data_IF_881249449254
#
_entry.id   IF_881249449254
#
_cell.length_a   1.000
_cell.length_b   1.000
_cell.length_c   1.000
_cell.angle_alpha   90.00
_cell.angle_beta   90.00
_cell.angle_gamma   90.00
#
_symmetry.space_group_name_H-M   'P 1'
#
loop_
_entity.id
_entity.type
_entity.pdbx_description
1 polymer ?
#
# COMPACT_ATOMS: atom_id res chain seq x y z
N UNK A 1 6.67 -13.26 -44.51
CA UNK A 1 5.03 -13.72 -43.36
C UNK A 1 6.21 -12.99 -42.24
N UNK A 2 5.16 -12.57 -41.49
CA UNK A 2 5.32 -12.16 -40.18
C UNK A 2 5.60 -13.39 -38.78
N UNK A 3 6.71 -12.98 -38.27
CA UNK A 3 7.04 -14.22 -37.08
C UNK A 3 5.94 -14.29 -36.22
N UNK A 4 5.43 -15.77 -35.85
CA UNK A 4 4.38 -15.46 -35.30
C UNK A 4 4.71 -15.32 -33.79
N UNK A 5 4.06 -14.52 -32.93
CA UNK A 5 4.19 -14.26 -31.83
C UNK A 5 3.77 -14.94 -30.84
N UNK A 6 4.73 -15.02 -29.56
CA UNK A 6 4.83 -15.82 -28.58
C UNK A 6 3.23 -15.39 -27.45
N UNK A 7 2.97 -16.29 -27.06
CA UNK A 7 1.56 -16.06 -25.82
C UNK A 7 1.81 -15.25 -25.15
N UNK A 8 3.05 -15.13 -24.44
CA UNK A 8 3.36 -13.94 -23.10
C UNK A 8 3.32 -12.48 -23.94
N UNK A 9 4.25 -12.34 -25.35
CA UNK A 9 4.00 -11.04 -26.26
C UNK A 9 3.40 -10.87 -26.33
N UNK A 10 2.29 -11.53 -26.41
CA UNK A 10 0.98 -10.99 -26.83
C UNK A 10 -0.31 -10.28 -25.86
N UNK A 11 -0.49 -11.35 -24.74
CA UNK A 11 -0.57 -10.38 -23.21
C UNK A 11 -0.16 -9.61 -23.00
N UNK A 12 1.30 -8.98 -22.63
CA UNK A 12 2.40 -8.25 -22.48
C UNK A 12 1.44 -6.89 -23.42
N UNK A 13 1.11 -6.79 -24.91
CA UNK A 13 1.01 -6.27 -25.46
C UNK A 13 -0.51 -5.63 -25.65
N UNK A 14 -1.47 -6.34 -25.28
CA UNK A 14 -2.77 -6.56 -25.28
C UNK A 14 -2.76 -5.64 -23.46
N UNK A 15 -2.41 -5.53 -22.46
CA UNK A 15 -1.64 -5.16 -21.66
C UNK A 15 -1.56 -3.78 -21.59
N UNK A 16 -0.47 -3.69 -22.35
CA UNK A 16 -0.49 -2.51 -23.10
C UNK A 16 -0.96 -1.05 -23.34
N UNK A 17 -1.69 -1.81 -24.60
CA UNK A 17 -3.10 -0.87 -25.24
C UNK A 17 -4.25 -0.85 -24.13
N UNK A 18 -4.32 -1.97 -23.21
CA UNK A 18 -5.77 -1.51 -22.04
C UNK A 18 -5.23 -0.40 -21.48
N UNK A 19 -3.78 -0.26 -21.02
CA UNK A 19 -2.93 0.86 -20.55
C UNK A 19 -3.16 2.07 -20.85
N UNK A 20 -2.63 2.45 -21.89
CA UNK A 20 -2.58 3.17 -22.72
C UNK A 20 -4.21 3.72 -23.19
N UNK A 21 -5.01 3.28 -22.87
CA UNK A 21 -6.70 3.48 -23.21
C UNK A 21 -7.76 4.01 -22.03
N UNK A 22 -6.78 3.31 -20.78
CA UNK A 22 -7.00 3.43 -19.17
C UNK A 22 -6.48 5.66 -19.09
N UNK A 23 -4.90 5.50 -19.42
CA UNK A 23 -4.42 6.47 -19.04
C UNK A 23 -4.97 7.90 -20.09
N UNK A 24 -6.28 7.68 -21.15
CA UNK A 24 -6.87 8.83 -21.89
C UNK A 24 -8.19 8.87 -20.67
N UNK A 25 -8.39 8.35 -20.28
CA UNK A 25 -9.88 9.07 -19.27
C UNK A 25 -9.68 8.64 -17.70
N UNK A 26 -8.17 8.82 -17.25
CA UNK A 26 -7.88 8.69 -16.02
C UNK A 26 -7.77 10.62 -15.74
N UNK A 27 -7.99 10.61 -14.69
CA UNK A 27 -7.78 12.41 -14.03
C UNK A 27 -6.91 12.61 -13.04
N UNK A 28 -6.94 11.50 -12.32
CA UNK A 28 -6.25 11.45 -11.21
C UNK A 28 -4.84 11.37 -11.82
N UNK A 29 -3.67 12.46 -11.29
CA UNK A 29 -2.11 11.99 -11.25
C UNK A 29 -1.62 11.10 -10.74
N UNK A 30 -1.95 10.37 -9.68
CA UNK A 30 -1.38 9.29 -8.77
C UNK A 30 -1.60 7.70 -9.85
N UNK A 31 -3.23 7.91 -10.08
CA UNK A 31 -3.39 6.56 -11.16
C UNK A 31 -2.94 6.52 -12.24
N UNK A 32 -2.46 8.21 -12.94
CA UNK A 32 -1.49 8.23 -14.47
C UNK A 32 0.03 7.36 -13.74
N UNK A 33 0.34 8.31 -13.14
CA UNK A 33 1.92 7.26 -12.21
C UNK A 33 1.99 6.18 -12.18
N UNK A 34 0.81 5.41 -11.56
CA UNK A 34 0.49 3.90 -11.41
C UNK A 34 0.52 3.27 -12.94
N UNK A 35 -0.35 3.74 -13.62
CA UNK A 35 -0.54 2.97 -14.67
C UNK A 35 1.15 3.24 -15.51
N UNK A 36 1.77 3.92 -15.50
CA UNK A 36 2.87 4.32 -16.34
C UNK A 36 3.95 3.47 -15.70
N UNK A 37 4.08 3.38 -14.49
CA UNK A 37 4.99 2.36 -13.88
C UNK A 37 4.82 0.86 -14.05
N UNK A 38 3.20 0.72 -14.62
CA UNK A 38 2.69 -0.91 -14.69
C UNK A 38 2.72 -0.83 -16.45
N UNK A 39 2.78 0.14 -17.28
CA UNK A 39 2.92 0.10 -18.85
C UNK A 39 4.53 -0.02 -18.92
N UNK A 40 5.04 0.17 -17.97
CA UNK A 40 7.05 -0.18 -18.13
C UNK A 40 7.35 -1.67 -17.71
N UNK A 41 6.34 -2.60 -16.81
CA UNK A 41 6.90 -3.37 -16.12
C UNK A 41 7.14 -3.50 -14.63
N UNK A 42 7.31 -1.77 -14.05
CA UNK A 42 7.61 -1.71 -13.17
C UNK A 42 6.47 -2.60 -11.74
N UNK A 43 6.50 -3.61 -12.28
CA UNK A 43 5.24 -4.58 -11.12
C UNK A 43 5.70 -4.76 -9.60
N UNK A 44 4.90 -4.69 -8.78
CA UNK A 44 5.12 -5.38 -7.41
C UNK A 44 6.02 -4.09 -6.79
N UNK A 45 6.59 -4.13 -5.47
CA UNK A 45 7.38 -3.42 -4.48
C UNK A 45 8.97 -3.29 -4.81
N UNK A 46 9.27 -4.14 -5.55
CA UNK A 46 10.49 -4.55 -6.42
C UNK A 46 10.71 -3.72 -7.35
N UNK A 47 9.64 -3.55 -8.45
CA UNK A 47 10.09 -2.58 -9.75
C UNK A 47 9.79 -1.47 -9.00
N UNK A 48 8.69 -0.93 -8.33
CA UNK A 48 8.61 0.66 -7.84
C UNK A 48 10.21 0.92 -7.21
N UNK A 49 10.58 0.13 -6.17
CA UNK A 49 11.91 0.42 -5.83
C UNK A 49 12.85 0.76 -7.01
N UNK A 50 12.91 0.13 -7.96
CA UNK A 50 13.57 0.21 -9.19
C UNK A 50 13.04 1.69 -9.51
N UNK A 51 11.86 2.24 -9.68
CA UNK A 51 11.80 3.74 -9.93
C UNK A 51 12.04 4.78 -8.88
N UNK A 52 12.16 4.36 -7.84
CA UNK A 52 12.25 5.15 -6.55
C UNK A 52 13.63 5.59 -6.59
N UNK A 53 14.89 4.43 -6.86
CA UNK A 53 16.16 4.64 -7.22
C UNK A 53 16.52 5.65 -8.37
N UNK A 54 15.52 5.48 -9.27
CA UNK A 54 16.39 5.83 -10.61
C UNK A 54 16.01 7.53 -10.19
N UNK A 55 14.75 8.25 -9.40
CA UNK A 55 14.56 9.03 -9.37
C UNK A 55 15.42 9.97 -8.18
N UNK A 56 15.64 9.28 -6.99
CA UNK A 56 16.83 10.03 -5.98
C UNK A 56 18.02 9.63 -6.68
N UNK A 57 18.40 10.79 -7.09
CA UNK A 57 20.09 10.89 -7.91
C UNK A 57 21.09 11.39 -6.79
N UNK A 58 20.40 11.66 -5.57
CA UNK A 58 21.42 12.44 -5.11
C UNK A 58 22.06 11.30 -4.15
N UNK A 59 21.30 10.09 -3.15
CA UNK A 59 21.12 8.93 -3.05
C UNK A 59 20.73 9.18 -1.82
N UNK A 60 20.14 9.89 -1.23
CA UNK A 60 19.83 10.49 0.29
C UNK A 60 18.75 9.12 0.41
N UNK A 61 18.29 8.61 -0.24
CA UNK A 61 16.97 7.35 0.34
C UNK A 61 15.35 8.34 0.27
N UNK A 62 15.60 9.58 0.12
CA UNK A 62 14.06 10.34 -0.35
C UNK A 62 14.34 11.31 -1.13
N UNK A 63 13.04 11.31 -1.90
CA UNK A 63 13.26 12.24 -3.06
C UNK A 63 12.91 13.92 -2.67
N UNK A 64 13.74 14.39 -2.74
CA UNK A 64 13.13 16.55 -2.51
C UNK A 64 12.43 16.40 -3.69
N UNK A 65 11.56 17.88 -3.60
CA UNK A 65 10.39 17.95 -4.85
C UNK A 65 11.23 17.93 -5.91
N UNK A 66 12.30 18.13 -6.52
CA UNK A 66 13.34 18.82 -7.62
C UNK A 66 13.33 17.57 -7.88
N UNK A 67 13.78 16.16 -7.41
CA UNK A 67 13.81 14.96 -7.73
C UNK A 67 12.90 14.14 -8.34
N UNK A 68 11.63 13.95 -7.41
CA UNK A 68 10.53 13.88 -7.79
C UNK A 68 9.75 14.63 -9.14
N UNK A 69 9.83 15.52 -9.18
CA UNK A 69 8.97 16.38 -10.44
C UNK A 69 10.17 16.01 -11.49
N UNK A 70 11.81 15.67 -11.59
CA UNK A 70 12.34 15.23 -12.72
C UNK A 70 12.23 13.47 -12.74
N UNK A 71 12.17 13.29 -11.73
CA UNK A 71 11.48 11.95 -12.12
C UNK A 71 10.20 11.79 -13.31
N UNK A 72 9.32 12.25 -11.92
CA UNK A 72 8.22 12.29 -13.60
C UNK A 72 8.22 12.77 -14.60
N UNK A 73 9.02 13.31 -14.85
CA UNK A 73 9.69 14.18 -16.42
C UNK A 73 10.14 13.15 -17.26
N UNK A 74 11.07 12.20 -16.87
CA UNK A 74 11.85 10.96 -17.13
C UNK A 74 10.87 9.98 -17.34
N UNK A 75 9.78 9.92 -16.96
CA UNK A 75 8.37 9.09 -16.71
C UNK A 75 7.99 9.52 -17.59
N UNK A 76 7.57 9.96 -18.57
CA UNK A 76 6.77 10.76 -19.67
C UNK A 76 5.36 11.13 -19.32
N UNK A 77 5.31 11.69 -18.03
CA UNK A 77 4.20 12.16 -17.73
C UNK A 77 3.83 13.89 -18.08
N UNK A 78 5.60 14.29 -18.39
CA UNK A 78 5.21 15.85 -18.04
C UNK A 78 4.14 16.43 -19.61
N UNK A 79 3.96 15.54 -20.29
CA UNK A 79 3.28 15.89 -21.42
C UNK A 79 1.60 15.82 -20.85
N UNK A 80 1.07 15.45 -19.97
CA UNK A 80 -0.12 15.39 -19.22
C UNK A 80 -0.32 15.91 -17.75
N UNK A 81 0.44 16.59 -17.13
CA UNK A 81 0.35 17.51 -15.74
C UNK A 81 0.88 18.46 -16.15
N UNK A 82 0.32 19.30 -15.51
CA UNK A 82 0.70 20.98 -15.03
C UNK A 82 1.57 21.04 -14.22
N UNK A 83 2.22 22.27 -13.93
CA UNK A 83 2.72 22.70 -12.75
C UNK A 83 2.03 22.52 -11.01
N UNK A 84 0.79 23.03 -11.50
CA UNK A 84 -0.33 22.91 -10.31
C UNK A 84 -0.45 21.43 -9.90
N UNK A 85 -0.49 20.40 -11.19
CA UNK A 85 -0.27 18.82 -10.92
C UNK A 85 0.62 18.73 -10.01
N UNK A 86 2.34 18.77 -10.48
CA UNK A 86 2.86 18.38 -9.49
C UNK A 86 3.32 18.86 -8.42
N UNK A 87 2.54 20.14 -7.69
CA UNK A 87 2.73 20.40 -6.71
C UNK A 87 1.53 19.68 -5.67
N UNK A 88 0.36 18.96 -6.44
CA UNK A 88 -0.16 18.61 -5.89
C UNK A 88 0.12 17.17 -5.31
N UNK A 89 0.47 16.75 -6.72
CA UNK A 89 1.10 15.43 -6.23
C UNK A 89 2.20 15.08 -5.39
N UNK A 90 3.21 16.06 -5.11
CA UNK A 90 4.03 16.49 -4.40
C UNK A 90 3.76 16.08 -2.75
N UNK A 91 2.31 16.73 -2.48
CA UNK A 91 1.97 17.22 -1.35
C UNK A 91 1.10 15.78 -1.31
N UNK A 92 0.33 14.79 -1.98
CA UNK A 92 -0.50 13.42 -2.12
C UNK A 92 1.41 12.78 -1.39
N UNK A 93 2.01 12.61 -1.97
CA UNK A 93 3.09 11.77 -1.29
C UNK A 93 3.82 11.87 -0.06
N UNK A 94 4.17 13.27 0.12
CA UNK A 94 4.57 13.93 1.35
C UNK A 94 3.58 14.11 2.41
N UNK A 95 3.32 12.52 2.95
CA UNK A 95 2.19 12.52 3.96
C UNK A 95 2.35 13.10 4.81
N UNK A 96 3.70 13.05 6.01
CA UNK A 96 3.86 14.04 7.12
C UNK A 96 4.73 15.27 6.71
N UNK A 97 4.50 15.91 5.40
CA UNK A 97 4.88 17.31 5.48
C UNK A 97 6.62 17.42 5.42
N UNK A 98 6.86 16.54 5.47
CA UNK A 98 8.38 16.80 5.78
C UNK A 98 9.08 17.66 4.60
N UNK A 99 8.79 17.69 3.56
CA UNK A 99 9.19 18.24 2.41
C UNK A 99 10.37 17.19 1.49
N UNK A 100 9.97 16.14 1.56
CA UNK A 100 10.89 15.50 0.77
C UNK A 100 9.80 14.06 1.16
N UNK A 101 9.96 13.19 0.07
CA UNK A 101 9.27 11.66 -0.12
C UNK A 101 10.01 10.80 0.40
N UNK A 102 9.73 9.77 1.39
CA UNK A 102 10.57 8.57 1.79
C UNK A 102 10.13 7.61 0.95
N UNK A 103 10.80 6.43 0.94
CA UNK A 103 10.48 4.97 0.08
C UNK A 103 8.66 4.59 0.43
N UNK A 104 8.90 4.41 1.60
CA UNK A 104 7.28 4.07 2.14
C UNK A 104 6.22 4.72 1.95
N UNK A 105 6.16 6.18 2.07
CA UNK A 105 5.27 7.18 1.20
C UNK A 105 5.45 7.15 -0.16
N UNK A 106 6.36 7.04 -1.26
CA UNK A 106 5.89 6.67 -2.52
C UNK A 106 5.44 5.34 -3.08
N UNK A 107 5.97 4.74 -2.19
CA UNK A 107 5.11 2.65 -2.32
C UNK A 107 3.61 3.14 -1.83
N UNK A 108 3.33 3.26 -0.88
CA UNK A 108 2.34 3.68 -0.70
C UNK A 108 1.09 4.27 -1.46
N UNK A 109 1.81 5.42 -2.03
CA UNK A 109 1.43 6.03 -2.89
C UNK A 109 0.75 5.75 -4.32
N UNK A 110 2.21 4.80 -5.09
CA UNK A 110 1.93 4.36 -6.29
C UNK A 110 1.42 2.48 -6.39
N UNK A 111 1.35 2.19 -4.95
CA UNK A 111 0.71 0.77 -4.96
C UNK A 111 -0.74 0.94 -5.89
N UNK A 112 -1.01 -0.34 -6.44
CA UNK A 112 -2.65 -0.13 -6.40
C UNK A 112 -3.39 -0.73 -5.38
N UNK A 113 -4.93 -0.06 -5.49
CA UNK A 113 -5.90 -0.84 -4.36
C UNK A 113 -6.09 -2.04 -4.20
N UNK A 114 -6.06 -2.62 -3.13
CA UNK A 114 -6.61 -3.70 -3.15
C UNK A 114 -7.77 -4.35 -3.82
N UNK A 115 -7.62 -5.76 -4.83
CA UNK A 115 -8.64 -6.04 -5.34
C UNK A 115 -10.29 -6.29 -4.53
N UNK A 116 -11.49 -6.00 -4.96
CA UNK A 116 -12.18 -6.68 -4.05
C UNK A 116 -12.66 -7.51 -3.33
N UNK A 117 -11.97 -8.68 -3.79
CA UNK A 117 -12.38 -9.81 -2.96
C UNK A 117 -11.40 -10.47 -2.18
N UNK A 118 -9.76 -9.49 -2.00
CA UNK A 118 -9.29 -9.54 -0.54
C UNK A 118 -9.78 -8.46 -0.39
N UNK A 119 -10.51 -7.35 -0.45
CA UNK A 119 -10.51 -6.26 0.69
C UNK A 119 -12.18 -6.27 1.61
N UNK A 120 -12.57 -7.46 1.20
CA UNK A 120 -13.95 -7.91 1.91
C UNK A 120 -13.57 -9.04 2.39
N UNK A 121 -12.32 -9.67 2.24
CA UNK A 121 -11.61 -10.19 3.63
C UNK A 121 -11.42 -9.77 4.54
N UNK A 122 -10.79 -8.76 4.40
CA UNK A 122 -10.17 -7.96 5.13
C UNK A 122 -11.10 -7.09 6.30
N UNK A 123 -12.00 -6.46 5.43
CA UNK A 123 -13.49 -6.20 6.06
C UNK A 123 -13.71 -6.92 6.82
N UNK A 124 -14.15 -8.33 6.62
CA UNK A 124 -14.73 -9.70 7.38
C UNK A 124 -13.54 -9.85 8.51
N UNK A 125 -12.36 -9.58 8.63
CA UNK A 125 -11.68 -9.82 9.69
C UNK A 125 -11.75 -8.38 10.34
N UNK A 126 -11.72 -7.27 10.01
CA UNK A 126 -11.99 -6.01 10.55
C UNK A 126 -13.16 -6.23 11.69
N UNK A 127 -14.66 -6.44 10.93
CA UNK A 127 -16.10 -6.49 11.64
C UNK A 127 -15.77 -7.83 12.74
N UNK A 128 -14.58 -8.79 12.65
CA UNK A 128 -15.06 -9.58 13.52
C UNK A 128 -14.07 -9.23 14.74
N UNK A 129 -12.90 -8.12 14.62
CA UNK A 129 -12.37 -7.22 15.68
C UNK A 129 -13.05 -6.39 16.46
N UNK A 130 -13.64 -5.60 15.77
CA UNK A 130 -15.05 -4.35 16.15
C UNK A 130 -15.71 -5.16 16.53
N UNK A 131 -15.91 -5.74 18.31
CA UNK A 131 -17.44 -6.53 18.95
C UNK A 131 -18.00 -5.06 18.76
N UNK A 132 -17.50 -3.98 19.45
CA UNK A 132 -18.62 -2.82 19.76
C UNK A 132 -19.61 -2.78 18.52
N UNK A 133 -18.99 -2.59 17.36
CA UNK A 133 -19.64 -2.29 16.16
C UNK A 133 -19.72 -0.89 15.98
N UNK A 134 -18.76 0.04 16.70
CA UNK A 134 -18.47 1.77 16.09
C UNK A 134 -17.81 1.65 15.52
N UNK A 135 -16.98 1.01 14.53
CA UNK A 135 -16.62 1.28 13.16
C UNK A 135 -14.63 1.13 13.58
N UNK A 136 -14.51 0.79 14.80
CA UNK A 136 -13.02 1.16 15.53
C UNK A 136 -12.46 -0.24 16.55
N UNK A 137 -11.62 -0.59 16.35
CA UNK A 137 -11.27 -1.63 16.96
C UNK A 137 -10.33 -1.13 18.19
N UNK A 138 -10.47 -0.91 19.24
CA UNK A 138 -10.14 -0.58 20.73
C UNK A 138 -9.14 -1.87 21.28
N UNK A 139 -8.58 -1.21 22.71
CA UNK A 139 -8.08 -2.24 23.67
C UNK A 139 -9.05 -3.20 23.99
N UNK A 140 -10.35 -2.61 24.22
CA UNK A 140 -11.72 -3.56 24.85
C UNK A 140 -12.40 -4.75 24.01
N UNK A 141 -12.27 -4.09 22.36
CA UNK A 141 -12.56 -5.55 21.40
C UNK A 141 -11.87 -6.23 21.79
N UNK A 142 -10.24 -5.99 21.35
CA UNK A 142 -9.54 -6.75 21.03
C UNK A 142 -8.96 -7.85 22.24
N UNK A 143 -9.26 -7.13 23.50
CA UNK A 143 -9.39 -7.80 24.53
C UNK A 143 -10.52 -9.31 24.93
N UNK A 144 -11.51 -9.18 24.32
CA UNK A 144 -12.47 -10.46 24.04
C UNK A 144 -12.16 -11.31 23.42
N UNK A 145 -10.92 -11.00 21.67
CA UNK A 145 -10.66 -12.26 20.61
C UNK A 145 -9.65 -12.48 21.13
N UNK A 146 -8.56 -11.76 21.76
CA UNK A 146 -6.87 -12.82 22.16
C UNK A 146 -6.80 -12.54 23.49
N UNK A 147 -6.13 -13.94 23.88
CA UNK A 147 -5.48 -14.23 25.22
C UNK A 147 -4.20 -13.66 25.09
N UNK A 148 -3.46 -12.95 26.04
CA UNK A 148 -2.12 -12.85 26.23
C UNK A 148 -1.75 -14.24 26.91
N UNK A 149 -2.27 -14.85 27.87
CA UNK A 149 -2.09 -15.74 29.06
C UNK A 149 -0.97 -16.60 28.38
N UNK A 150 -0.76 -17.32 27.42
CA UNK A 150 0.22 -18.07 26.22
C UNK A 150 1.94 -17.04 26.03
N UNK A 151 1.87 -15.79 25.81
CA UNK A 151 2.80 -15.13 26.00
C UNK A 151 3.88 -15.07 26.91
N UNK A 152 5.05 -15.57 26.31
CA UNK A 152 5.79 -15.68 27.36
C UNK A 152 6.36 -14.39 28.22
N UNK A 153 6.54 -12.99 27.76
CA UNK A 153 6.68 -11.90 28.08
C UNK A 153 5.45 -11.26 29.51
N UNK A 154 4.29 -11.94 29.01
CA UNK A 154 2.91 -11.48 30.40
C UNK A 154 3.53 -12.67 31.17
N UNK A 155 4.05 -14.46 30.98
CA UNK A 155 3.99 -15.00 31.94
C UNK A 155 4.93 -14.97 32.86
N UNK A 156 5.97 -13.89 32.51
CA UNK A 156 7.14 -13.84 32.79
C UNK A 156 7.61 -12.12 33.85
N UNK A 157 6.57 -11.53 33.92
CA UNK A 157 5.87 -10.39 34.28
C UNK A 157 6.70 -9.10 33.89
N UNK A 158 7.52 -9.37 32.43
CA UNK A 158 8.02 -8.28 31.43
C UNK A 158 7.34 -7.27 30.92
N UNK A 159 6.07 -7.65 30.53
CA UNK A 159 4.73 -6.59 30.09
C UNK A 159 2.64 -7.18 30.53
N UNK A 160 2.78 -6.12 30.76
CA UNK A 160 1.37 -6.43 31.03
C UNK A 160 0.48 -6.39 29.86
N UNK A 161 -0.72 -7.14 29.98
CA UNK A 161 -1.77 -7.64 29.19
C UNK A 161 -1.66 -6.29 28.24
N UNK A 162 -2.27 -5.30 28.77
CA UNK A 162 -2.58 -4.35 28.05
C UNK A 162 -1.50 -3.65 27.02
N UNK A 163 -0.15 -3.30 27.87
CA UNK A 163 1.01 -3.20 27.41
C UNK A 163 1.07 -4.36 25.20
N UNK A 164 1.15 -5.74 26.14
CA UNK A 164 0.86 -6.57 24.96
C UNK A 164 -0.10 -6.08 23.64
N UNK A 165 -1.01 -5.79 24.25
CA UNK A 165 -2.97 -5.43 23.57
C UNK A 165 -2.22 -4.32 22.42
N UNK A 166 -2.02 -3.03 23.55
CA UNK A 166 -1.50 -1.78 22.72
C UNK A 166 -0.63 -1.90 21.93
N UNK A 167 0.61 -2.75 22.11
CA UNK A 167 1.37 -2.92 21.27
C UNK A 167 1.33 -3.94 19.69
N UNK A 168 0.23 -4.45 20.12
CA UNK A 168 -0.16 -5.40 18.85
C UNK A 168 -1.28 -4.53 17.77
N UNK A 169 -1.92 -3.72 18.44
CA UNK A 169 -2.62 -2.40 18.09
C UNK A 169 -2.02 -1.36 16.96
N UNK A 170 -0.79 -1.09 17.83
CA UNK A 170 0.02 -0.31 16.99
C UNK A 170 0.77 -0.99 15.75
N UNK A 171 0.63 -2.38 15.29
CA UNK A 171 1.36 -2.74 14.26
C UNK A 171 -0.06 -2.09 12.83
N UNK A 172 -0.90 -1.70 13.08
CA UNK A 172 -2.07 -1.73 12.35
C UNK A 172 -2.25 0.07 12.11
N UNK A 173 -1.89 0.41 13.12
CA UNK A 173 -1.99 2.40 13.34
C UNK A 173 -0.69 2.89 12.26
N UNK A 174 0.38 2.55 11.47
CA UNK A 174 1.39 2.38 10.48
C UNK A 174 0.74 3.06 9.33
N UNK A 175 1.06 4.28 9.81
CA UNK A 175 1.15 5.72 8.55
C UNK A 175 -0.40 6.61 9.25
N UNK A 176 -0.51 6.62 10.14
CA UNK A 176 -1.72 7.20 10.56
C UNK A 176 -1.48 7.88 12.17
N UNK A 177 -2.41 7.76 12.81
CA UNK A 177 -2.02 8.50 14.22
C UNK A 177 -2.05 6.84 15.51
N UNK A 178 -0.77 7.28 16.40
CA UNK A 178 -0.74 6.17 17.28
C UNK A 178 -1.92 6.80 18.44
N UNK A 179 -2.69 6.02 18.36
CA UNK A 179 -2.94 6.67 19.62
C UNK A 179 -4.52 5.77 20.27
N UNK A 180 -3.83 4.03 19.61
CA UNK A 180 -4.37 2.75 20.35
C UNK A 180 -5.94 2.50 19.83
N UNK A 181 -5.98 2.98 18.83
CA UNK A 181 -7.49 3.24 17.87
C UNK A 181 -7.20 2.68 16.55
N UNK A 182 -7.81 1.49 15.87
CA UNK A 182 -7.55 1.18 14.71
C UNK A 182 -8.89 1.51 13.92
N UNK A 183 -8.47 2.51 13.48
CA UNK A 183 -10.04 2.41 12.14
C UNK A 183 -10.07 1.47 11.18
N UNK A 184 -10.84 1.79 10.18
CA UNK A 184 -10.96 0.63 9.50
C UNK A 184 -10.18 1.29 8.36
N UNK A 185 -9.65 2.58 7.93
CA UNK A 185 -8.95 2.85 7.05
C UNK A 185 -7.37 2.71 7.25
N UNK A 186 -6.90 2.78 8.35
CA UNK A 186 -5.66 2.14 8.98
C UNK A 186 -5.43 1.06 8.62
N UNK A 187 -6.54 -0.26 8.82
CA UNK A 187 -6.64 -1.74 9.15
C UNK A 187 -6.54 -2.16 7.65
N UNK A 188 -7.61 -1.02 6.50
CA UNK A 188 -7.07 -1.66 5.04
C UNK A 188 -5.60 -0.93 4.55
N UNK A 189 -5.39 -0.45 4.70
CA UNK A 189 -4.01 0.67 4.87
C UNK A 189 -2.57 -0.40 4.87
N UNK A 190 -2.67 -1.04 6.10
CA UNK A 190 -1.88 -2.18 6.90
C UNK A 190 -1.87 -3.38 5.77
N UNK A 191 -3.37 -3.51 5.39
CA UNK A 191 -3.47 -4.89 4.80
C UNK A 191 -3.07 -4.91 3.37
N UNK A 192 -3.02 -3.47 2.71
CA UNK A 192 -3.23 -3.08 1.29
C UNK A 192 -1.60 -3.17 1.26
N UNK A 193 -0.48 -2.89 2.11
CA UNK A 193 0.48 -3.31 2.00
C UNK A 193 1.03 -5.02 1.54
N UNK A 194 0.96 -5.47 2.74
CA UNK A 194 0.65 -6.86 3.00
C UNK A 194 -0.08 -7.02 1.75
N UNK A 195 -0.89 -7.52 1.04
CA UNK A 195 -1.68 -7.80 -0.15
C UNK A 195 -0.83 -7.39 -1.48
N UNK A 196 -0.06 -6.14 -0.98
CA UNK A 196 1.11 -5.82 -2.37
C UNK A 196 2.22 -6.55 -2.51
N UNK A 197 2.69 -7.33 -1.45
CA UNK A 197 3.74 -8.15 -1.12
C UNK A 197 3.49 -9.46 -1.45
N UNK A 198 2.15 -10.16 -1.92
CA UNK A 198 1.75 -11.56 -1.72
C UNK A 198 0.71 -11.23 -3.39
N UNK A 199 1.50 -11.87 -4.55
CA UNK A 199 1.12 -12.17 -5.59
C UNK A 199 -0.14 -12.88 -5.99
N UNK A 200 -0.12 -14.34 -5.12
CA UNK A 200 -1.25 -15.13 -5.42
C UNK A 200 -2.24 -14.85 -4.51
N UNK A 201 -3.76 -14.86 -5.03
CA UNK A 201 -4.76 -13.99 -4.32
C UNK A 201 -5.15 -15.63 -3.37
N UNK A 202 -4.73 -16.81 -3.77
CA UNK A 202 -5.38 -17.75 -2.91
C UNK A 202 -4.09 -18.23 -1.87
N UNK A 203 -3.01 -17.96 -1.59
CA UNK A 203 -1.91 -17.85 -0.73
C UNK A 203 -2.59 -16.59 -0.10
N UNK A 204 -3.14 -14.75 -0.07
CA UNK A 204 -3.85 -13.89 0.65
C UNK A 204 -5.04 -14.44 1.20
N UNK A 205 -6.10 -14.95 1.01
CA UNK A 205 -7.11 -15.52 0.95
C UNK A 205 -6.95 -16.83 2.17
N UNK A 206 -5.80 -17.53 2.09
CA UNK A 206 -5.84 -18.94 3.34
C UNK A 206 -4.96 -18.16 4.34
N UNK A 207 -3.55 -17.05 3.78
CA UNK A 207 -3.56 -16.28 4.99
C UNK A 207 -4.31 -15.74 6.06
N UNK A 208 -5.10 -14.83 5.40
CA UNK A 208 -6.52 -14.15 6.46
C UNK A 208 -6.93 -15.13 7.04
N UNK A 209 -7.72 -16.11 6.71
CA UNK A 209 -8.58 -17.36 7.25
C UNK A 209 -7.83 -18.13 8.14
N UNK A 210 -6.34 -18.30 8.56
CA UNK A 210 -5.58 -18.42 8.94
C UNK A 210 -5.38 -17.79 10.08
N UNK A 211 -5.01 -16.40 9.88
CA UNK A 211 -4.45 -15.53 11.15
C UNK A 211 -5.93 -14.90 11.88
N UNK A 212 -7.13 -15.07 11.40
CA UNK A 212 -8.69 -14.65 11.67
C UNK A 212 -9.31 -15.53 12.17
N UNK A 213 -9.19 -16.62 11.53
CA UNK A 213 -10.56 -17.73 11.71
C UNK A 213 -11.20 -17.33 11.30
N UNK A 214 -11.44 -16.95 9.91
CA UNK A 214 -12.47 -16.71 9.18
C UNK A 214 -13.21 -17.62 8.51
#
# INVERSE_FOLDING_TARGET
MPRPVSAQTRNDTEMKMTIAKRLQGVEDPVEKLRLLCLQRGSTGILGLGRVFRRMDDNGSGDLSREEFIKGLHDSGLSPFLSDEDYDKLFEQFDADSSGSIKFDEFIRAVRPPMGPSREALVMKAFEKLDRSGDGQVTFEDIKGVYSVHSNSEYLNGQRTEKELLMHFLANFEQGGVVDGIVTKDEFLDYYTGVSASIDEDGYFDLMMRTCWKL
#
